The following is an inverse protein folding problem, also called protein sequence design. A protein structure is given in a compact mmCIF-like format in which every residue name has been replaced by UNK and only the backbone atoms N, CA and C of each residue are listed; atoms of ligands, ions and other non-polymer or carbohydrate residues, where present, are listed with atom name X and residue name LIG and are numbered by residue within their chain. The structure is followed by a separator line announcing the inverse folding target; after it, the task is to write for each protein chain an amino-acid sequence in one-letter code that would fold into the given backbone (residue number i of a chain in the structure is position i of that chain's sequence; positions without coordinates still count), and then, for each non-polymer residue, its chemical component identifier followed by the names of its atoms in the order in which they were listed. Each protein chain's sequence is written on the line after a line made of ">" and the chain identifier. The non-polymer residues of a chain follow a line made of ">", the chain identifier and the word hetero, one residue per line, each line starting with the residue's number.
data_IF_833596044517
#
_entry.id   IF_833596044517
#
_cell.length_a   1.000
_cell.length_b   1.000
_cell.length_c   1.000
_cell.angle_alpha   90.00
_cell.angle_beta   90.00
_cell.angle_gamma   90.00
#
_symmetry.space_group_name_H-M   'P 1'
#
loop_
_entity.id
_entity.type
_entity.pdbx_description
1 polymer ?
#
# COMPACT_ATOMS: atom_id res chain seq x y z
N UNK A 1 18.19 12.42 29.81
CA UNK A 1 18.43 13.24 28.67
C UNK A 1 17.37 13.51 27.85
N UNK A 2 16.75 15.02 27.41
CA UNK A 2 15.76 15.13 27.30
C UNK A 2 15.87 15.40 25.44
N UNK A 3 14.68 15.09 24.71
CA UNK A 3 14.23 14.89 23.54
C UNK A 3 13.60 16.18 22.81
N UNK A 4 14.67 16.80 22.24
CA UNK A 4 14.38 17.43 21.40
C UNK A 4 12.92 17.91 20.57
N UNK A 5 12.00 18.07 20.30
CA UNK A 5 11.30 17.55 18.80
C UNK A 5 11.35 18.69 18.00
N UNK A 6 12.11 18.65 16.74
CA UNK A 6 12.07 19.32 16.02
C UNK A 6 10.50 19.09 14.67
N UNK A 7 9.62 20.42 15.10
CA UNK A 7 8.60 20.62 14.29
C UNK A 7 9.22 21.41 12.68
N UNK A 8 8.99 20.13 11.73
CA UNK A 8 9.15 21.04 10.58
C UNK A 8 7.77 21.16 9.58
N UNK A 9 8.01 23.09 9.93
CA UNK A 9 7.21 23.41 8.71
C UNK A 9 7.45 23.22 7.79
N UNK A 10 7.21 23.01 6.79
CA UNK A 10 6.63 22.74 5.18
C UNK A 10 6.27 23.87 4.58
N UNK A 11 7.16 25.20 5.00
CA UNK A 11 7.00 26.22 4.20
C UNK A 11 7.22 26.00 2.56
N UNK A 12 6.64 25.98 1.47
CA UNK A 12 6.43 25.79 0.10
C UNK A 12 6.53 27.56 -0.33
N UNK A 13 8.00 28.13 -0.59
CA UNK A 13 8.05 29.38 -1.32
C UNK A 13 8.46 29.41 -2.14
N UNK A 14 6.88 29.46 -3.41
CA UNK A 14 7.24 29.58 -5.06
C UNK A 14 7.69 31.48 -4.73
N UNK A 15 8.94 31.52 -5.42
CA UNK A 15 9.85 32.74 -5.74
C UNK A 15 9.38 32.97 -7.07
N UNK A 16 8.04 34.12 -7.14
CA UNK A 16 8.09 34.32 -8.64
C UNK A 16 9.02 35.78 -8.56
N UNK A 17 9.80 35.31 -9.53
CA UNK A 17 10.70 36.58 -9.98
C UNK A 17 9.80 37.18 -11.30
N UNK A 18 9.50 38.15 -10.68
CA UNK A 18 8.47 39.50 -12.01
C UNK A 18 9.63 40.09 -12.39
N UNK A 19 10.05 40.27 -13.48
CA UNK A 19 10.89 40.95 -14.24
C UNK A 19 10.17 41.92 -14.61
N UNK A 20 10.64 43.24 -14.19
CA UNK A 20 10.08 44.53 -14.73
C UNK A 20 9.89 44.74 -16.15
N UNK A 21 8.77 45.11 -16.52
CA UNK A 21 8.06 45.49 -17.91
C UNK A 21 8.33 47.30 -17.74
N UNK A 22 9.43 47.50 -17.94
CA UNK A 22 9.53 49.47 -18.74
C UNK A 22 8.53 49.53 -19.25
N UNK A 23 7.73 50.85 -18.24
CA UNK A 23 6.78 52.33 -19.12
C UNK A 23 7.65 52.82 -19.90
N UNK A 24 7.28 52.99 -21.33
CA UNK A 24 7.52 53.90 -22.28
C UNK A 24 6.01 54.46 -23.17
N UNK A 25 5.87 55.31 -23.38
CA UNK A 25 4.87 55.86 -23.36
C UNK A 25 4.52 56.48 -25.29
N UNK A 26 3.97 56.05 -26.16
CA UNK A 26 3.45 55.84 -27.05
C UNK A 26 2.05 56.06 -27.60
N UNK A 27 1.17 57.21 -27.66
CA UNK A 27 -0.21 57.30 -27.99
C UNK A 27 -0.06 56.81 -29.65
N UNK A 28 -0.69 56.17 -30.19
CA UNK A 28 -1.53 56.11 -31.57
C UNK A 28 -2.99 54.80 -31.89
N UNK A 29 -3.78 55.22 -31.52
CA UNK A 29 -5.38 54.55 -32.02
C UNK A 29 -4.80 53.54 -33.16
N UNK A 30 -5.56 52.08 -32.29
CA UNK A 30 -5.49 51.20 -33.53
C UNK A 30 -6.44 50.02 -32.36
N UNK A 31 -7.48 49.83 -33.08
CA UNK A 31 -8.42 48.80 -32.27
C UNK A 31 -8.05 47.29 -31.97
N UNK A 32 -7.80 46.84 -31.06
CA UNK A 32 -7.15 45.55 -31.06
C UNK A 32 -7.98 44.53 -30.00
N UNK A 33 -9.25 44.21 -30.66
CA UNK A 33 -9.82 42.84 -30.37
C UNK A 33 -8.63 42.24 -30.14
N UNK A 34 -8.53 41.87 -28.73
CA UNK A 34 -7.59 41.01 -28.15
C UNK A 34 -8.04 39.77 -27.74
N UNK A 35 -8.71 38.75 -28.81
CA UNK A 35 -9.39 37.49 -27.76
C UNK A 35 -8.55 36.74 -26.60
N UNK A 36 -9.08 36.93 -25.84
CA UNK A 36 -8.67 36.39 -24.30
C UNK A 36 -8.85 34.86 -24.37
N UNK A 37 -8.08 34.19 -24.43
CA UNK A 37 -8.10 32.73 -24.78
C UNK A 37 -8.05 32.53 -23.49
N UNK A 38 -8.82 31.91 -23.06
CA UNK A 38 -8.62 31.53 -21.39
C UNK A 38 -8.20 30.13 -21.60
N UNK A 39 -6.60 29.99 -21.45
CA UNK A 39 -5.92 28.81 -21.31
C UNK A 39 -6.56 28.43 -19.61
N UNK A 40 -7.56 27.44 -19.82
CA UNK A 40 -7.44 26.51 -19.02
C UNK A 40 -6.83 25.15 -18.63
N UNK A 41 -6.44 25.56 -17.82
CA UNK A 41 -5.13 25.12 -16.77
C UNK A 41 -5.46 23.37 -16.57
N UNK A 42 -5.19 22.37 -17.43
CA UNK A 42 -5.72 21.10 -16.72
C UNK A 42 -4.73 20.95 -15.81
N UNK A 43 -5.05 20.54 -14.53
CA UNK A 43 -4.50 20.45 -13.31
C UNK A 43 -4.32 19.19 -13.42
N UNK A 44 -3.17 18.47 -13.72
CA UNK A 44 -2.84 16.90 -13.78
C UNK A 44 -2.75 16.19 -12.77
N UNK A 45 -3.89 15.46 -11.53
CA UNK A 45 -2.96 15.34 -10.31
C UNK A 45 -1.75 14.62 -10.67
N UNK A 46 -0.55 15.41 -10.24
CA UNK A 46 0.94 14.70 -9.88
C UNK A 46 0.34 13.17 -9.01
N UNK A 47 0.61 12.43 -9.95
CA UNK A 47 1.13 10.90 -8.99
C UNK A 47 2.42 10.52 -8.57
N UNK A 48 2.70 10.90 -7.71
CA UNK A 48 4.25 10.86 -7.40
C UNK A 48 4.44 9.75 -6.10
N UNK A 49 5.03 8.99 -6.33
CA UNK A 49 5.25 7.73 -5.49
C UNK A 49 6.11 8.35 -4.24
N UNK A 50 5.60 7.92 -2.96
CA UNK A 50 6.62 8.02 -1.75
C UNK A 50 7.71 7.53 -1.55
N UNK A 51 8.42 7.36 -1.81
CA UNK A 51 10.03 6.78 -1.43
C UNK A 51 10.55 6.72 -0.09
N UNK A 52 10.79 5.90 0.90
CA UNK A 52 11.49 6.29 2.02
C UNK A 52 12.46 5.14 2.29
N UNK A 53 13.96 5.89 1.74
CA UNK A 53 14.72 5.55 1.16
C UNK A 53 15.76 4.67 2.36
N UNK A 54 15.40 4.21 3.44
CA UNK A 54 15.71 3.88 4.54
C UNK A 54 14.78 3.10 5.56
N UNK A 55 15.05 2.42 7.21
CA UNK A 55 14.46 2.16 7.37
C UNK A 55 12.80 2.62 7.57
N UNK A 56 11.70 2.17 7.84
CA UNK A 56 10.99 3.37 8.45
C UNK A 56 10.17 2.23 9.74
N UNK A 57 10.30 3.33 10.57
CA UNK A 57 9.63 2.63 11.91
C UNK A 57 8.75 3.37 12.31
N UNK A 58 7.45 2.70 12.70
CA UNK A 58 6.20 3.29 12.80
C UNK A 58 5.71 3.13 14.18
N UNK A 59 6.08 4.29 15.29
CA UNK A 59 4.99 3.61 16.48
C UNK A 59 3.84 3.34 16.98
N UNK A 60 3.15 2.63 17.25
CA UNK A 60 2.01 2.08 17.10
C UNK A 60 1.53 1.19 15.71
N UNK A 61 0.62 1.50 14.57
CA UNK A 61 -0.33 1.02 13.76
C UNK A 61 -0.13 1.64 12.58
N UNK A 62 -0.47 0.83 11.48
CA UNK A 62 -0.10 1.22 10.20
C UNK A 62 -1.57 0.60 9.71
N UNK A 63 -2.45 1.23 8.54
CA UNK A 63 -3.20 0.87 7.88
C UNK A 63 -2.48 0.90 6.14
N UNK A 64 -2.77 -0.31 5.91
CA UNK A 64 -2.35 -0.07 4.51
C UNK A 64 -4.02 -0.55 3.23
N UNK A 65 -3.84 0.08 2.31
CA UNK A 65 -5.05 0.03 1.24
C UNK A 65 -5.85 1.19 1.31
N UNK A 66 -6.64 1.53 -0.13
CA UNK A 66 -7.48 2.67 -0.25
C UNK A 66 -8.81 2.58 0.57
N UNK A 67 -9.51 1.31 1.89
CA UNK A 67 -10.18 1.49 2.02
C UNK A 67 -10.07 2.10 3.72
N UNK A 68 -8.46 2.56 4.18
CA UNK A 68 -8.51 3.12 5.32
C UNK A 68 -8.75 4.68 5.55
N UNK A 69 -9.06 5.06 6.84
CA UNK A 69 -9.59 6.52 7.43
C UNK A 69 -8.62 6.84 8.29
N UNK A 70 -8.82 8.38 7.84
CA UNK A 70 -8.59 9.44 8.84
C UNK A 70 -8.99 9.03 10.07
N UNK A 71 -8.26 8.89 11.14
CA UNK A 71 -9.01 8.72 12.46
C UNK A 71 -9.62 7.54 12.84
N UNK A 72 -8.90 6.43 12.13
CA UNK A 72 -9.32 4.83 12.53
C UNK A 72 -8.96 4.90 13.58
N UNK A 73 -9.96 3.92 14.83
CA UNK A 73 -9.44 3.43 15.54
C UNK A 73 -8.26 1.73 15.58
N UNK A 74 -7.27 1.34 15.57
CA UNK A 74 -6.74 0.14 15.44
C UNK A 74 -6.77 -0.78 16.34
N UNK A 75 -6.89 -0.67 17.82
CA UNK A 75 -7.67 -1.56 18.68
C UNK A 75 -5.88 -2.17 19.10
N UNK A 76 -5.91 -3.75 18.57
CA UNK A 76 -4.79 -4.06 18.97
C UNK A 76 -3.75 -4.51 17.59
N UNK A 77 -4.25 -4.03 16.48
CA UNK A 77 -3.84 -4.23 15.21
C UNK A 77 -2.31 -3.56 15.16
N UNK A 78 -1.18 -3.87 15.08
CA UNK A 78 -0.28 -3.18 14.52
C UNK A 78 0.09 -2.81 12.67
N UNK A 79 -0.46 -3.93 11.86
CA UNK A 79 -0.75 -3.56 10.57
C UNK A 79 -2.26 -3.79 9.91
N UNK A 80 -2.76 -3.22 9.50
CA UNK A 80 -4.44 -3.17 9.66
C UNK A 80 -4.44 -3.19 8.09
N UNK A 81 -4.87 -4.40 6.78
CA UNK A 81 -4.98 -4.08 4.93
C UNK A 81 -6.40 -3.84 5.31
N UNK A 82 -6.62 -2.80 4.23
CA UNK A 82 -7.81 -2.76 3.71
C UNK A 82 -8.26 -1.96 2.43
N UNK A 83 -8.92 -3.29 1.80
CA UNK A 83 -9.33 -3.88 0.31
C UNK A 83 -10.05 -4.90 -0.07
N UNK A 84 -10.75 -4.73 -1.05
CA UNK A 84 -11.36 -5.59 -1.35
C UNK A 84 -10.89 -6.66 -1.90
N UNK A 85 -9.73 -6.57 -2.06
CA UNK A 85 -9.07 -7.76 -3.55
C UNK A 85 -7.29 -7.97 -2.57
N UNK A 86 -7.37 -8.07 -1.15
CA UNK A 86 -6.19 -8.20 -0.13
C UNK A 86 -5.20 -9.11 -0.64
N UNK A 87 -3.73 -8.94 -0.85
CA UNK A 87 -2.56 -9.66 -1.36
C UNK A 87 -1.87 -8.98 -1.02
N UNK A 88 -0.64 -10.29 0.18
CA UNK A 88 0.73 -9.89 0.40
C UNK A 88 2.10 -10.23 -0.30
N UNK A 89 2.25 -9.85 -1.90
CA UNK A 89 3.09 -10.76 -2.74
C UNK A 89 4.87 -10.57 -1.87
N UNK A 90 4.82 -11.63 -2.71
CA UNK A 90 6.79 -12.07 -2.19
C UNK A 90 7.23 -12.12 -3.63
N UNK A 91 7.87 -11.17 -4.34
CA UNK A 91 8.31 -10.76 -5.67
C UNK A 91 10.17 -11.27 -4.93
N UNK A 92 10.60 -12.46 -5.50
CA UNK A 92 11.59 -12.98 -5.83
C UNK A 92 12.77 -12.17 -6.68
N UNK A 93 13.66 -11.55 -6.69
CA UNK A 93 13.91 -10.56 -8.14
C UNK A 93 15.46 -11.26 -8.10
N UNK A 94 15.92 -12.39 -7.82
CA UNK A 94 17.33 -13.16 -7.39
C UNK A 94 16.82 -13.84 -9.37
N UNK A 95 18.07 -13.69 -9.94
CA UNK A 95 18.49 -13.93 -11.39
C UNK A 95 19.60 -14.72 -11.48
N UNK A 96 20.33 -15.45 -10.86
CA UNK A 96 20.84 -16.52 -10.36
C UNK A 96 20.17 -17.83 -10.03
N UNK A 97 21.02 -18.78 -11.16
CA UNK A 97 19.56 -20.16 -11.09
C UNK A 97 20.40 -21.00 -9.60
N UNK A 98 21.26 -20.10 -9.08
CA UNK A 98 22.24 -20.64 -7.31
C UNK A 98 20.58 -20.01 -6.45
N UNK A 99 20.02 -19.72 -6.52
CA UNK A 99 19.24 -18.99 -5.18
C UNK A 99 17.75 -19.37 -5.80
N UNK A 100 17.18 -19.37 -4.72
CA UNK A 100 15.36 -19.82 -4.97
C UNK A 100 15.04 -18.73 -5.43
N UNK A 101 14.02 -18.41 -6.53
CA UNK A 101 13.52 -17.25 -6.98
C UNK A 101 11.94 -17.56 -7.59
N UNK A 102 11.46 -18.82 -6.13
CA UNK A 102 9.58 -18.49 -6.57
C UNK A 102 8.99 -17.82 -6.07
N UNK A 103 8.08 -17.19 -6.89
CA UNK A 103 7.18 -15.80 -6.60
C UNK A 103 5.76 -16.72 -5.27
N UNK A 104 5.76 -15.86 -3.84
CA UNK A 104 4.83 -16.00 -3.67
C UNK A 104 3.87 -15.10 -3.29
N UNK A 105 2.69 -15.63 -2.72
CA UNK A 105 1.82 -14.76 -2.22
C UNK A 105 0.56 -15.37 -1.02
N UNK A 106 0.37 -14.33 0.01
CA UNK A 106 -0.75 -14.64 0.98
C UNK A 106 -2.30 -14.32 -0.12
N UNK A 107 -3.01 -14.86 0.41
CA UNK A 107 -4.36 -14.42 -0.56
C UNK A 107 -5.56 -14.25 0.72
N UNK A 108 -5.82 -13.22 1.14
CA UNK A 108 -7.22 -13.88 1.92
C UNK A 108 -8.62 -12.98 1.02
N UNK A 109 -9.37 -13.94 0.85
CA UNK A 109 -10.52 -14.24 0.07
C UNK A 109 -10.50 -14.41 -1.67
N UNK A 110 -11.05 -14.76 -2.57
CA UNK A 110 -11.52 -14.39 -3.85
C UNK A 110 -12.07 -13.21 -4.54
N UNK A 111 -11.15 -12.88 -5.85
CA UNK A 111 -11.79 -11.27 -6.03
C UNK A 111 -13.55 -11.35 -6.42
N UNK A 112 -13.42 -12.50 -7.24
CA UNK A 112 -14.78 -13.08 -8.52
C UNK A 112 -15.79 -12.68 -7.17
N UNK A 113 -16.95 -11.87 -7.74
CA UNK A 113 -18.21 -12.07 -7.10
C UNK A 113 -18.56 -13.11 -6.96
N UNK A 114 -19.16 -13.79 -5.70
CA UNK A 114 -19.46 -15.10 -4.97
C UNK A 114 -18.14 -16.23 -5.40
N UNK A 115 -17.15 -15.63 -5.00
CA UNK A 115 -15.31 -16.53 -4.69
C UNK A 115 -16.00 -17.29 -3.50
N UNK A 116 -14.74 -17.57 -2.83
CA UNK A 116 -14.41 -18.32 -1.56
C UNK A 116 -13.93 -17.34 -0.82
N UNK A 117 -14.46 -17.39 1.05
CA UNK A 117 -14.37 -16.98 1.45
C UNK A 117 -12.75 -17.40 2.17
N UNK A 118 -11.75 -17.12 1.95
CA UNK A 118 -10.34 -18.23 2.77
C UNK A 118 -9.06 -17.68 2.86
N UNK A 119 -8.23 -18.10 3.39
CA UNK A 119 -7.26 -17.81 3.70
C UNK A 119 -6.25 -18.86 3.05
N UNK A 120 -5.26 -18.59 1.86
CA UNK A 120 -4.59 -19.03 1.28
C UNK A 120 -3.17 -18.70 0.94
N UNK A 121 -1.92 -19.86 0.88
CA UNK A 121 -0.60 -19.84 0.16
C UNK A 121 -0.36 -19.73 -0.78
N UNK A 122 -0.32 -19.39 -1.79
CA UNK A 122 -0.28 -18.97 -3.24
C UNK A 122 1.23 -19.17 -4.01
N UNK A 123 1.77 -20.05 -4.74
CA UNK A 123 2.72 -20.18 -5.58
C UNK A 123 2.38 -19.37 -7.02
N UNK A 124 2.67 -18.60 -6.73
CA UNK A 124 2.76 -17.52 -8.08
C UNK A 124 2.85 -18.28 -9.88
N UNK A 125 4.38 -18.56 -9.26
CA UNK A 125 5.55 -19.24 -10.47
C UNK A 125 4.67 -20.32 -10.87
N UNK A 126 4.48 -21.10 -9.91
CA UNK A 126 3.61 -22.60 -10.40
C UNK A 126 2.38 -22.63 -10.59
N UNK A 127 1.34 -21.60 -10.51
CA UNK A 127 0.09 -21.18 -10.58
C UNK A 127 -1.15 -22.31 -9.18
N UNK A 128 -0.09 -22.33 -8.60
CA UNK A 128 -1.04 -23.52 -7.41
C UNK A 128 -1.06 -23.27 -6.35
N UNK A 129 -2.16 -23.63 -5.00
CA UNK A 129 -1.99 -22.90 -3.95
C UNK A 129 -2.17 -24.46 -2.79
N UNK A 130 -1.00 -24.51 -2.45
CA UNK A 130 -0.62 -26.04 -1.81
C UNK A 130 -1.52 -25.19 -0.09
N UNK A 131 -1.56 -24.41 0.38
CA UNK A 131 -2.50 -24.13 1.26
C UNK A 131 -3.69 -23.47 1.41
N UNK A 132 -4.57 -23.70 1.91
CA UNK A 132 -6.42 -23.18 1.33
C UNK A 132 -6.84 -23.15 3.15
N UNK A 133 -7.59 -22.03 3.90
CA UNK A 133 -8.89 -22.38 5.10
C UNK A 133 -9.88 -21.79 4.30
N UNK A 134 -10.59 -22.22 4.09
CA UNK A 134 -11.58 -21.44 3.92
C UNK A 134 -12.69 -21.04 5.09
N UNK A 135 -13.17 -20.11 5.18
CA UNK A 135 -14.30 -19.60 6.02
C UNK A 135 -14.95 -20.36 6.90
N UNK A 136 -15.11 -20.53 8.08
CA UNK A 136 -15.88 -22.06 9.24
C UNK A 136 -15.10 -23.03 9.53
N UNK A 137 -14.12 -22.96 8.96
CA UNK A 137 -13.53 -24.07 9.27
C UNK A 137 -12.94 -24.01 11.01
N UNK A 138 -13.25 -25.42 11.52
CA UNK A 138 -13.75 -25.36 12.95
C UNK A 138 -12.39 -25.12 13.60
N UNK A 139 -12.09 -24.82 14.27
CA UNK A 139 -10.96 -24.36 15.39
C UNK A 139 -10.27 -26.16 16.23
N UNK A 140 -8.97 -26.18 15.70
CA UNK A 140 -8.11 -26.98 15.58
C UNK A 140 -8.50 -28.44 14.50
N UNK A 141 -8.74 -27.70 13.59
CA UNK A 141 -9.56 -28.31 11.96
C UNK A 141 -7.84 -29.06 11.69
N UNK A 142 -7.00 -28.19 11.54
CA UNK A 142 -5.35 -28.89 11.88
C UNK A 142 -4.58 -28.18 12.63
N UNK A 143 -3.39 -28.66 13.29
CA UNK A 143 -3.48 -28.54 14.52
C UNK A 143 -1.94 -29.26 14.56
N UNK A 144 -0.98 -28.38 14.83
CA UNK A 144 0.66 -29.53 15.33
C UNK A 144 0.55 -28.58 16.46
N UNK A 145 0.74 -29.62 17.39
CA UNK A 145 1.09 -29.23 19.15
C UNK A 145 2.74 -29.51 19.05
N UNK A 146 3.35 -28.75 20.27
CA UNK A 146 4.92 -28.20 20.46
C UNK A 146 5.68 -29.57 20.36
N UNK A 147 4.80 -30.83 20.48
CA UNK A 147 5.90 -32.16 20.43
C UNK A 147 5.94 -32.45 18.89
N UNK A 148 5.54 -31.78 17.97
CA UNK A 148 5.30 -31.75 16.59
C UNK A 148 4.36 -32.69 16.05
N UNK A 149 3.25 -33.29 16.52
CA UNK A 149 2.27 -33.96 16.16
C UNK A 149 1.14 -33.40 15.28
N UNK A 150 0.74 -33.97 14.59
CA UNK A 150 -0.27 -33.19 13.75
C UNK A 150 -1.71 -33.68 13.99
N UNK A 151 -2.33 -32.70 14.60
CA UNK A 151 -4.02 -32.78 15.12
C UNK A 151 -4.69 -32.67 13.67
N UNK A 152 -5.86 -33.52 13.13
CA UNK A 152 -7.14 -33.63 12.48
C UNK A 152 -8.19 -33.57 13.34
N UNK A 153 -8.66 -32.14 13.74
CA UNK A 153 -10.40 -32.34 14.11
C UNK A 153 -9.59 -31.90 15.69
N UNK A 154 -8.84 -32.13 15.80
CA UNK A 154 -8.13 -32.37 17.66
C UNK A 154 -6.99 -31.19 17.57
N UNK A 155 -7.34 -30.58 19.03
CA UNK A 155 -5.99 -29.60 19.70
C UNK A 155 -4.94 -30.57 20.18
N UNK A 156 -5.55 -32.17 20.86
CA UNK A 156 -4.51 -32.82 21.70
C UNK A 156 -4.14 -34.25 20.70
N UNK A 157 -3.74 -34.02 19.89
CA UNK A 157 -3.04 -35.37 19.03
C UNK A 157 -2.33 -36.09 19.93
N UNK A 158 -2.41 -37.43 19.45
CA UNK A 158 -1.77 -38.51 20.44
C UNK A 158 -0.72 -38.99 18.90
N UNK A 159 0.06 -39.95 19.72
CA UNK A 159 1.48 -40.39 19.04
C UNK A 159 0.62 -41.62 18.42
N UNK A 160 0.77 -41.92 17.43
CA UNK A 160 0.56 -43.42 16.28
C UNK A 160 1.10 -44.24 16.73
#
# INVERSE_FOLDING_TARGET
>A
MKYLKRRIEHRSLMSLNSAGVGKSIGKRGGKIVGAIVGSMLLIGTASADQQILDDLIVDGSICAGQDCVNGESFGFDTLRLKENNLRIRFVDTSSTASFPTNDWQLTANDSSNGGANKFSIDDIDGGRTPFTIEAGAPTNSLFVDDGGRIGLGTGTPVVE
#
